data_IF_717836257424
#
_entry.id   IF_717836257424
#
_cell.length_a   1.000
_cell.length_b   1.000
_cell.length_c   1.000
_cell.angle_alpha   90.00
_cell.angle_beta   90.00
_cell.angle_gamma   90.00
#
_symmetry.space_group_name_H-M   'P 1'
#
loop_
_entity.id
_entity.type
_entity.pdbx_description
1 polymer ?
#
# COMPACT_ATOMS: atom_id res chain seq x y z
N UNK A 1 11.75 49.42 40.65
CA UNK A 1 12.56 49.69 39.86
C UNK A 1 13.54 49.35 39.35
N UNK A 2 13.85 48.60 38.77
CA UNK A 2 13.13 47.48 37.40
C UNK A 2 14.24 46.67 37.16
N UNK A 3 13.76 45.59 36.36
CA UNK A 3 15.09 44.47 35.20
C UNK A 3 15.84 43.63 36.06
N UNK A 4 14.86 42.66 36.59
CA UNK A 4 14.43 41.35 35.40
C UNK A 4 15.46 40.87 34.64
N UNK A 5 16.15 39.74 35.20
CA UNK A 5 15.87 38.41 34.46
C UNK A 5 15.85 38.28 33.16
N UNK A 6 17.78 38.03 32.50
CA UNK A 6 17.49 37.50 31.57
C UNK A 6 18.72 36.43 31.60
N UNK A 7 18.49 36.04 32.51
CA UNK A 7 19.86 34.57 32.56
C UNK A 7 18.81 33.21 32.55
N UNK A 8 17.76 33.22 32.16
CA UNK A 8 16.85 31.75 32.24
C UNK A 8 16.00 31.49 30.69
N UNK A 9 16.76 31.59 29.95
CA UNK A 9 15.61 31.31 28.17
C UNK A 9 17.03 30.59 27.29
N UNK A 10 17.95 29.91 27.61
CA UNK A 10 18.68 28.78 26.49
C UNK A 10 18.99 27.24 26.81
N UNK A 11 17.83 27.29 27.15
CA UNK A 11 18.04 25.62 27.11
C UNK A 11 17.32 25.52 25.89
N UNK A 12 17.90 25.71 24.62
CA UNK A 12 18.11 24.22 24.31
C UNK A 12 17.45 23.34 23.69
N UNK A 13 16.26 23.29 22.82
CA UNK A 13 15.70 22.40 22.56
C UNK A 13 16.20 21.82 21.61
N UNK A 14 17.34 20.73 22.28
CA UNK A 14 17.81 19.56 21.78
C UNK A 14 16.58 18.57 21.08
N UNK A 15 16.54 18.76 19.95
CA UNK A 15 15.89 18.37 18.83
C UNK A 15 16.45 16.88 18.74
N UNK A 16 16.13 15.98 19.85
CA UNK A 16 16.74 14.80 19.25
C UNK A 16 16.09 13.97 17.80
N UNK A 17 17.20 14.32 16.50
CA UNK A 17 16.60 13.87 15.18
C UNK A 17 16.88 12.47 15.85
N UNK A 18 15.69 11.61 15.56
CA UNK A 18 15.45 10.28 15.71
C UNK A 18 15.61 9.55 14.65
N UNK A 19 16.26 8.47 14.14
CA UNK A 19 16.84 8.29 13.11
C UNK A 19 15.48 8.33 11.69
N UNK A 20 15.86 9.33 10.69
CA UNK A 20 15.02 9.49 9.31
C UNK A 20 14.21 8.93 9.22
N UNK A 21 13.29 7.47 10.08
CA UNK A 21 12.89 6.59 8.74
C UNK A 21 12.09 7.20 7.93
N UNK A 22 12.13 6.42 6.77
CA UNK A 22 11.47 6.91 5.86
C UNK A 22 9.49 6.53 6.07
N UNK A 23 8.82 7.09 4.97
CA UNK A 23 7.28 7.01 4.84
C UNK A 23 7.03 5.51 4.98
N UNK A 24 7.85 4.33 3.80
CA UNK A 24 7.32 3.45 3.24
C UNK A 24 7.75 2.41 4.41
N UNK A 25 9.00 2.43 5.36
CA UNK A 25 9.69 1.55 6.65
C UNK A 25 8.39 2.16 7.65
N UNK A 26 8.05 3.29 7.80
CA UNK A 26 7.14 3.63 8.86
C UNK A 26 5.70 2.88 8.65
N UNK A 27 5.22 2.75 7.49
CA UNK A 27 4.01 2.41 7.14
C UNK A 27 4.26 0.96 7.14
N UNK A 28 5.19 -0.08 6.59
CA UNK A 28 5.25 -1.04 6.89
C UNK A 28 4.93 -1.95 8.12
N UNK A 29 5.94 -1.50 9.31
CA UNK A 29 6.37 -1.48 10.51
C UNK A 29 5.03 -1.31 11.03
N UNK A 30 3.88 0.03 11.17
CA UNK A 30 3.01 0.10 11.71
C UNK A 30 1.77 -1.19 10.81
N UNK A 31 1.50 -1.13 9.93
CA UNK A 31 0.39 -2.06 9.56
C UNK A 31 0.83 -3.78 10.44
N UNK A 32 2.51 -4.17 10.34
CA UNK A 32 2.77 -5.49 11.09
C UNK A 32 2.49 -5.13 12.74
N UNK A 33 2.77 -3.99 13.17
CA UNK A 33 2.12 -4.19 15.10
C UNK A 33 0.59 -3.71 14.89
N UNK A 34 -0.36 -3.51 13.64
CA UNK A 34 -1.71 -2.96 14.08
C UNK A 34 -2.59 -4.23 13.23
N UNK A 35 -1.26 -5.24 12.93
CA UNK A 35 -2.29 -6.30 12.11
C UNK A 35 -2.91 -6.15 11.48
N UNK A 36 -2.67 -5.32 10.39
CA UNK A 36 -3.87 -4.47 9.33
C UNK A 36 -3.49 -5.79 8.15
N UNK A 37 -5.06 -5.60 6.86
CA UNK A 37 -4.61 -6.24 5.97
C UNK A 37 -3.90 -6.04 4.99
N UNK A 38 -3.27 -6.71 4.27
CA UNK A 38 -2.63 -6.31 3.04
C UNK A 38 -2.80 -5.70 2.06
N UNK A 39 -4.15 -5.55 2.07
CA UNK A 39 -5.11 -4.72 0.80
C UNK A 39 -5.05 -3.39 1.11
N UNK A 40 -5.25 -2.75 3.01
CA UNK A 40 -4.95 -2.00 3.91
C UNK A 40 -3.32 -1.31 3.28
N UNK A 41 -2.60 -2.07 3.29
CA UNK A 41 -1.09 -1.41 3.01
C UNK A 41 -1.13 -1.26 1.74
N UNK A 42 -1.34 -1.78 0.76
CA UNK A 42 -1.28 -1.59 -0.49
C UNK A 42 -1.73 -0.01 -0.52
N UNK A 43 -2.86 -0.14 -0.20
CA UNK A 43 -3.57 1.39 -0.65
C UNK A 43 -2.78 1.89 -0.30
N UNK A 44 -2.18 2.32 1.35
CA UNK A 44 -1.50 3.32 2.02
C UNK A 44 0.13 3.40 1.10
N UNK A 45 0.41 2.45 0.61
CA UNK A 45 1.36 2.74 -0.85
C UNK A 45 0.74 4.00 -1.85
N UNK A 46 -0.63 3.46 -2.47
CA UNK A 46 -0.86 4.02 -3.49
C UNK A 46 -0.94 5.23 -2.72
N UNK A 47 -1.54 5.90 -2.00
CA UNK A 47 -2.02 6.84 -1.36
C UNK A 47 -0.84 7.83 -1.18
N UNK A 48 0.59 7.34 -0.77
CA UNK A 48 1.88 8.01 -0.81
C UNK A 48 2.41 8.20 -1.67
N UNK A 49 1.90 7.53 -3.16
CA UNK A 49 2.49 7.89 -4.11
C UNK A 49 1.98 8.63 -5.12
N UNK A 50 0.37 8.63 -4.54
CA UNK A 50 0.00 10.04 -5.22
C UNK A 50 -0.36 11.51 -4.32
N UNK A 51 0.46 11.23 -3.47
CA UNK A 51 1.26 12.31 -2.37
C UNK A 51 2.28 12.64 -2.75
N UNK A 52 3.00 11.95 -3.44
CA UNK A 52 4.50 12.63 -3.39
C UNK A 52 3.85 12.86 -5.39
N UNK A 53 3.67 12.40 -6.06
CA UNK A 53 3.33 12.50 -7.34
C UNK A 53 2.77 14.30 -7.80
N UNK A 54 1.91 14.51 -6.46
CA UNK A 54 1.74 16.25 -6.15
C UNK A 54 2.52 16.73 -5.73
N UNK A 55 3.64 16.37 -5.02
CA UNK A 55 4.79 17.25 -3.92
C UNK A 55 5.52 17.53 -5.53
N UNK A 56 5.90 16.45 -6.37
CA UNK A 56 6.97 16.86 -7.51
C UNK A 56 6.34 17.99 -8.00
N UNK A 57 4.71 17.68 -8.35
CA UNK A 57 4.01 19.15 -8.80
C UNK A 57 4.06 20.55 -8.79
N UNK A 58 3.75 20.57 -7.50
CA UNK A 58 4.17 21.33 -6.55
C UNK A 58 5.67 21.65 -6.32
N UNK A 59 6.14 22.87 -6.59
CA UNK A 59 7.52 23.79 -6.75
C UNK A 59 7.76 24.18 -4.90
N UNK A 60 6.77 23.92 -3.91
CA UNK A 60 7.07 24.68 -2.94
C UNK A 60 7.30 23.41 -1.67
N UNK A 61 8.05 24.42 -0.93
CA UNK A 61 9.16 23.52 0.33
C UNK A 61 8.08 23.02 1.40
N UNK A 62 6.67 22.93 1.45
CA UNK A 62 6.09 23.10 2.33
C UNK A 62 5.03 21.31 2.33
N UNK A 63 6.28 20.24 2.47
CA UNK A 63 5.52 19.10 2.34
C UNK A 63 5.05 18.76 3.88
N UNK A 64 4.48 17.95 4.23
CA UNK A 64 4.06 17.23 5.04
C UNK A 64 4.85 16.14 6.01
N UNK A 65 5.30 16.33 6.81
CA UNK A 65 6.13 15.73 7.49
C UNK A 65 6.02 13.78 7.48
N UNK A 66 6.66 13.27 7.23
CA UNK A 66 7.45 11.96 6.75
C UNK A 66 6.36 11.05 7.82
N UNK A 67 6.77 11.22 8.81
CA UNK A 67 6.13 10.56 10.11
C UNK A 67 4.05 10.56 10.16
N UNK A 68 3.62 11.84 9.91
CA UNK A 68 2.74 12.25 9.98
C UNK A 68 2.03 12.16 8.61
N UNK A 69 2.77 11.98 7.72
CA UNK A 69 2.29 11.55 6.47
C UNK A 69 1.94 9.71 6.55
N UNK A 70 3.03 8.93 6.61
CA UNK A 70 2.96 7.85 7.31
C UNK A 70 1.59 7.07 7.66
N UNK A 71 1.27 8.09 8.87
CA UNK A 71 0.09 7.73 10.04
C UNK A 71 -1.39 8.07 8.91
N UNK A 72 -0.84 9.25 8.53
CA UNK A 72 -2.31 9.21 7.83
C UNK A 72 -2.73 8.68 6.62
N UNK A 73 -1.87 8.35 5.58
CA UNK A 73 -1.87 7.29 4.44
C UNK A 73 -2.50 5.98 5.06
N UNK A 74 -1.97 5.43 6.22
CA UNK A 74 -2.11 4.05 7.04
C UNK A 74 -4.08 4.22 7.54
N UNK A 75 -3.91 5.39 8.24
CA UNK A 75 -5.41 5.56 8.50
C UNK A 75 -6.26 6.00 7.61
N UNK A 76 -6.48 6.62 6.33
CA UNK A 76 -7.41 7.09 5.43
C UNK A 76 -7.56 5.66 4.86
N UNK A 77 -6.56 4.57 4.66
CA UNK A 77 -6.42 3.79 3.73
C UNK A 77 -7.65 2.15 4.97
N UNK A 78 -7.23 2.42 6.68
CA UNK A 78 -7.80 1.45 7.04
C UNK A 78 -9.58 1.95 6.81
N UNK A 79 -9.70 2.94 6.74
CA UNK A 79 -10.90 4.07 6.94
C UNK A 79 -11.52 3.27 5.37
N UNK A 80 -10.96 2.90 4.24
CA UNK A 80 -11.36 2.99 2.96
C UNK A 80 -11.67 1.30 2.83
N UNK A 81 -10.59 0.66 2.98
CA UNK A 81 -10.60 -0.87 2.83
C UNK A 81 -11.59 -1.58 4.16
N UNK A 82 -12.51 -0.99 4.67
CA UNK A 82 -13.08 -1.65 5.95
C UNK A 82 -12.62 -2.08 7.08
N UNK A 83 -11.55 -1.79 7.16
CA UNK A 83 -10.82 -2.24 8.67
C UNK A 83 -10.06 -1.20 9.75
N UNK A 84 -11.02 -0.22 10.33
CA UNK A 84 -11.15 1.18 10.64
C UNK A 84 -10.57 0.97 12.07
N UNK A 85 -9.38 1.05 12.55
CA UNK A 85 -8.58 1.75 13.59
C UNK A 85 -9.13 2.56 14.74
N UNK A 86 -9.16 2.84 15.88
CA UNK A 86 -9.00 4.17 16.36
C UNK A 86 -7.85 4.55 16.45
N UNK A 87 -7.82 5.64 16.67
CA UNK A 87 -6.63 6.78 16.56
C UNK A 87 -5.99 6.79 17.45
N UNK A 88 -5.95 6.40 18.56
CA UNK A 88 -5.39 6.04 19.63
C UNK A 88 -4.33 4.87 19.72
N UNK A 89 -4.88 3.47 18.38
CA UNK A 89 -4.58 2.21 17.98
C UNK A 89 -3.09 2.83 17.31
N UNK A 90 -3.35 3.88 16.64
CA UNK A 90 -2.02 4.19 15.60
C UNK A 90 -1.26 5.20 16.20
N UNK A 91 -1.68 6.15 17.31
CA UNK A 91 -0.68 7.06 17.53
C UNK A 91 0.77 6.19 18.98
N UNK A 92 -0.03 5.54 19.62
CA UNK A 92 0.48 5.07 20.59
C UNK A 92 2.29 4.14 19.62
N UNK A 93 1.41 3.19 19.25
CA UNK A 93 2.97 2.66 18.56
C UNK A 93 3.56 3.59 17.66
N UNK A 94 3.67 4.63 17.20
CA UNK A 94 4.20 5.42 16.72
C UNK A 94 4.94 6.03 17.35
N UNK A 95 4.55 6.50 18.55
CA UNK A 95 4.90 7.72 19.40
C UNK A 95 6.06 6.63 19.66
N UNK A 96 6.26 5.50 20.03
CA UNK A 96 7.52 4.19 20.35
C UNK A 96 8.70 4.61 19.44
N UNK A 97 8.11 4.57 18.07
CA UNK A 97 8.82 4.21 16.78
C UNK A 97 9.42 5.35 16.71
N UNK A 98 8.92 7.19 16.81
CA UNK A 98 9.91 8.40 17.22
C UNK A 98 10.28 8.41 17.97
N UNK A 99 10.24 8.04 18.88
CA UNK A 99 11.14 8.36 20.33
C UNK A 99 11.75 6.83 20.40
N UNK A 100 12.67 6.32 20.27
CA UNK A 100 13.47 5.24 20.03
C UNK A 100 14.15 5.55 21.75
N UNK A 101 14.41 6.55 21.92
CA UNK A 101 14.61 6.27 23.43
C UNK A 101 14.41 5.32 24.40
N UNK A 102 15.45 4.86 25.05
CA UNK A 102 14.92 3.41 26.34
C UNK A 102 13.78 4.46 27.53
N UNK A 103 14.33 5.66 27.35
CA UNK A 103 13.87 6.54 28.50
C UNK A 103 12.77 7.14 28.27
N UNK A 104 12.32 6.82 27.10
CA UNK A 104 10.74 7.78 26.77
C UNK A 104 9.69 6.87 27.13
N UNK A 105 9.24 7.87 27.92
CA UNK A 105 8.17 8.01 28.54
C UNK A 105 6.87 7.73 27.47
N UNK A 106 5.77 6.39 27.76
CA UNK A 106 4.81 5.84 26.83
C UNK A 106 3.78 6.93 26.68
N UNK A 107 3.35 7.08 25.42
CA UNK A 107 2.35 7.96 25.37
C UNK A 107 1.35 7.88 26.26
N UNK A 108 1.19 9.04 27.57
CA UNK A 108 -0.17 9.11 28.22
C UNK A 108 -1.71 9.31 27.51
N UNK A 109 -2.45 8.89 27.90
CA UNK A 109 -3.64 8.93 27.42
C UNK A 109 -5.36 9.44 29.03
N UNK A 110 -5.82 10.03 28.77
CA UNK A 110 -5.60 11.33 28.12
C UNK A 110 -4.05 12.29 28.39
N UNK A 111 -3.44 13.20 27.65
CA UNK A 111 -2.16 14.32 27.58
C UNK A 111 -2.51 15.25 26.35
N UNK A 112 -1.85 16.08 26.94
CA UNK A 112 -2.21 17.85 26.09
C UNK A 112 -0.67 17.03 24.64
N UNK A 113 0.03 16.81 25.08
CA UNK A 113 0.78 15.83 23.84
C UNK A 113 -0.16 14.82 22.78
N UNK A 114 -1.00 14.12 23.25
CA UNK A 114 -1.74 13.40 22.88
C UNK A 114 -2.86 14.36 22.11
N UNK A 115 -3.57 15.14 22.50
CA UNK A 115 -4.25 15.53 21.95
C UNK A 115 -3.90 16.57 20.88
N UNK A 116 -2.64 17.25 20.92
CA UNK A 116 -1.92 17.96 20.16
C UNK A 116 -1.70 16.92 18.46
N UNK A 117 -1.28 15.58 19.18
CA UNK A 117 -0.91 14.75 17.99
C UNK A 117 -1.95 14.26 17.20
N UNK A 118 -3.15 13.81 18.03
CA UNK A 118 -4.76 13.54 17.01
C UNK A 118 -4.88 14.49 16.34
N UNK A 119 -4.95 15.63 16.32
CA UNK A 119 -4.88 17.05 16.20
C UNK A 119 -5.12 17.45 15.07
N UNK A 120 -3.51 16.85 14.79
CA UNK A 120 -2.40 16.97 13.90
C UNK A 120 -2.31 15.98 12.73
N UNK A 121 -2.85 14.36 12.89
CA UNK A 121 -3.26 13.44 12.43
C UNK A 121 -4.23 13.86 11.64
N UNK A 122 -5.56 13.99 12.52
CA UNK A 122 -6.85 14.85 11.66
C UNK A 122 -7.01 15.72 10.76
N UNK A 123 -5.63 16.62 11.17
CA UNK A 123 -5.29 17.68 9.98
C UNK A 123 -4.55 17.04 8.80
N UNK A 124 -3.66 15.89 9.01
CA UNK A 124 -3.04 15.75 7.70
C UNK A 124 -3.69 14.28 7.04
N UNK A 125 -4.69 14.22 7.52
CA UNK A 125 -5.53 12.76 6.89
C UNK A 125 -6.60 13.83 5.82
N UNK A 126 -7.27 15.57 6.38
CA UNK A 126 -7.83 16.19 5.54
C UNK A 126 -6.98 16.63 4.48
N UNK A 127 -5.67 16.99 4.66
CA UNK A 127 -5.12 17.28 3.89
C UNK A 127 -4.80 16.45 2.37
N UNK A 128 -4.49 15.16 2.75
CA UNK A 128 -4.06 13.91 2.05
C UNK A 128 -5.13 13.54 1.17
N UNK A 129 -6.81 13.57 1.89
CA UNK A 129 -8.06 13.58 1.06
C UNK A 129 -8.24 14.52 0.16
N UNK A 130 -8.07 16.00 0.35
CA UNK A 130 -7.98 17.11 -0.45
C UNK A 130 -7.07 16.80 -1.47
N UNK A 131 -5.57 16.07 -1.31
CA UNK A 131 -4.80 15.78 -2.35
C UNK A 131 -5.10 14.93 -3.15
N UNK A 132 -5.94 13.96 -2.82
CA UNK A 132 -6.68 12.39 -3.28
C UNK A 132 -7.59 12.94 -3.79
N UNK A 133 -8.34 14.14 -3.93
CA UNK A 133 -9.59 14.55 -4.48
C UNK A 133 -11.12 14.11 -3.79
N UNK A 134 -10.52 13.16 -2.59
CA UNK A 134 -11.38 12.20 -1.99
C UNK A 134 -11.95 11.35 -3.10
N UNK A 135 -11.11 10.56 -3.73
CA UNK A 135 -10.90 9.15 -4.74
C UNK A 135 -10.48 8.44 -3.61
N UNK A 136 -10.89 7.62 -2.84
CA UNK A 136 -10.65 6.49 -2.24
C UNK A 136 -10.98 5.07 -2.90
N UNK A 137 -11.75 4.92 -3.66
CA UNK A 137 -11.69 3.72 -4.90
C UNK A 137 -10.88 3.65 -5.75
N UNK A 138 -9.64 2.98 -5.56
CA UNK A 138 -8.55 3.32 -6.16
C UNK A 138 -8.52 1.19 -6.31
N UNK A 139 -8.03 1.00 -7.70
CA UNK A 139 -7.84 -0.39 -7.94
C UNK A 139 -6.90 -0.72 -7.53
N UNK A 140 -6.55 -1.98 -6.56
CA UNK A 140 -4.87 -2.49 -6.14
C UNK A 140 -5.09 -3.41 -6.93
N UNK A 141 -3.65 -3.99 -6.72
CA UNK A 141 -3.11 -5.05 -7.81
C UNK A 141 -4.04 -6.41 -7.12
N UNK A 142 -4.32 -6.19 -6.26
CA UNK A 142 -5.12 -7.31 -4.93
C UNK A 142 -6.48 -7.56 -5.47
N UNK A 143 -7.44 -6.81 -5.92
CA UNK A 143 -8.08 -6.64 -6.16
C UNK A 143 -8.66 -7.82 -7.90
N UNK A 144 -7.72 -7.59 -8.43
CA UNK A 144 -7.72 -8.73 -9.90
C UNK A 144 -6.92 -9.90 -9.42
N UNK A 145 -6.17 -10.24 -8.08
CA UNK A 145 -5.29 -11.16 -8.33
C UNK A 145 -5.84 -12.56 -8.13
N UNK A 146 -6.96 -12.68 -7.11
CA UNK A 146 -7.31 -14.07 -7.07
C UNK A 146 -8.10 -14.70 -8.97
N UNK A 147 -8.65 -13.84 -9.35
CA UNK A 147 -9.53 -13.99 -10.65
C UNK A 147 -8.25 -14.38 -11.47
N UNK A 148 -7.18 -13.73 -11.71
CA UNK A 148 -6.46 -13.48 -12.60
C UNK A 148 -5.50 -14.88 -12.54
N UNK A 149 -5.22 -15.26 -10.93
CA UNK A 149 -4.25 -16.49 -10.47
C UNK A 149 -5.46 -18.20 -10.59
N UNK A 150 -6.49 -17.71 -10.28
CA UNK A 150 -7.30 -18.98 -10.67
C UNK A 150 -7.42 -19.32 -12.36
N UNK A 151 -7.36 -18.07 -13.21
CA UNK A 151 -7.02 -18.61 -14.76
C UNK A 151 -5.92 -19.18 -14.88
N UNK A 152 -5.34 -18.65 -14.73
CA UNK A 152 -3.85 -18.85 -14.78
C UNK A 152 -3.27 -20.64 -14.58
N UNK A 153 -3.56 -20.64 -13.04
CA UNK A 153 -3.16 -22.19 -12.81
C UNK A 153 -4.65 -23.14 -13.47
N UNK A 154 -5.90 -22.63 -13.90
CA UNK A 154 -6.60 -23.60 -14.49
C UNK A 154 -6.01 -24.70 -14.94
N UNK A 155 -5.33 -24.51 -16.34
CA UNK A 155 -4.37 -25.33 -17.17
C UNK A 155 -3.63 -26.73 -16.39
N UNK A 156 -3.36 -25.78 -15.28
CA UNK A 156 -2.19 -27.10 -14.22
C UNK A 156 -3.46 -28.09 -13.67
N UNK A 157 -4.65 -28.22 -13.88
CA UNK A 157 -5.62 -29.05 -13.89
C UNK A 157 -5.70 -28.64 -12.02
N UNK A 158 -6.08 -27.64 -11.36
CA UNK A 158 -6.70 -26.96 -10.52
C UNK A 158 -7.91 -26.87 -10.09
N UNK A 159 -8.95 -26.66 -11.34
CA UNK A 159 -10.31 -26.29 -11.22
C UNK A 159 -10.86 -26.36 -12.57
N UNK A 160 -12.05 -27.05 -13.31
CA UNK A 160 -13.08 -27.79 -14.19
C UNK A 160 -13.94 -25.98 -14.56
N UNK A 161 -13.53 -25.13 -14.27
CA UNK A 161 -14.26 -23.53 -14.21
C UNK A 161 -14.27 -22.97 -15.46
N UNK A 162 -15.09 -23.36 -16.56
CA UNK A 162 -15.39 -23.09 -17.96
C UNK A 162 -14.70 -21.21 -18.40
N UNK A 163 -14.16 -21.56 -19.62
CA UNK A 163 -13.51 -20.56 -20.40
C UNK A 163 -14.17 -18.75 -20.56
N UNK A 164 -15.73 -19.21 -19.91
CA UNK A 164 -16.73 -18.35 -20.34
C UNK A 164 -16.49 -17.42 -18.87
N UNK A 165 -15.41 -17.83 -17.98
CA UNK A 165 -15.75 -16.90 -16.76
C UNK A 165 -15.15 -15.47 -16.45
N UNK A 166 -14.14 -14.98 -17.88
CA UNK A 166 -13.17 -14.40 -18.21
C UNK A 166 -13.84 -12.84 -18.35
N UNK A 167 -14.99 -12.85 -19.47
CA UNK A 167 -15.88 -12.25 -19.79
C UNK A 167 -16.67 -11.58 -19.00
N UNK A 168 -17.12 -11.87 -17.96
CA UNK A 168 -17.68 -11.41 -16.85
C UNK A 168 -16.70 -10.74 -15.43
N UNK A 169 -15.70 -11.53 -15.69
CA UNK A 169 -15.10 -11.51 -14.08
C UNK A 169 -15.40 -10.46 -13.77
N UNK A 170 -14.38 -8.96 -14.57
CA UNK A 170 -14.22 -7.78 -14.74
C UNK A 170 -15.69 -6.91 -14.11
N UNK A 171 -16.94 -7.46 -14.33
CA UNK A 171 -18.40 -7.03 -13.87
C UNK A 171 -18.90 -7.63 -12.29
N UNK A 172 -18.06 -8.99 -12.11
CA UNK A 172 -19.18 -9.91 -10.87
C UNK A 172 -18.79 -8.86 -9.69
N UNK A 173 -19.52 -9.03 -9.32
CA UNK A 173 -19.59 -8.32 -7.60
C UNK A 173 -19.03 -9.12 -6.45
N UNK A 174 -18.52 -7.96 -5.58
CA UNK A 174 -17.42 -8.46 -5.39
C UNK A 174 -17.30 -10.09 -4.00
N UNK A 175 -19.06 -10.09 -3.67
CA UNK A 175 -19.45 -11.27 -3.08
C UNK A 175 -19.47 -12.24 -3.90
N UNK A 176 -19.56 -12.31 -4.96
CA UNK A 176 -19.53 -13.55 -6.10
C UNK A 176 -18.46 -13.67 -6.45
N UNK A 177 -16.96 -12.63 -6.48
CA UNK A 177 -15.79 -13.49 -6.28
C UNK A 177 -15.34 -14.15 -4.58
N UNK A 178 -15.86 -13.83 -3.77
CA UNK A 178 -15.56 -14.61 -2.49
C UNK A 178 -16.07 -15.78 -2.39
N UNK A 179 -17.24 -16.20 -3.34
CA UNK A 179 -17.48 -17.84 -3.35
C UNK A 179 -16.78 -19.35 -4.03
N UNK A 180 -16.87 -18.66 -5.07
CA UNK A 180 -16.25 -19.42 -5.89
C UNK A 180 -14.70 -20.22 -6.03
N UNK A 181 -14.87 -20.53 -4.14
CA UNK A 181 -13.58 -21.87 -4.21
C UNK A 181 -11.89 -20.88 -4.17
N UNK A 182 -11.70 -19.78 -4.42
CA UNK A 182 -10.49 -18.98 -4.13
C UNK A 182 -10.04 -18.56 -3.24
N UNK A 183 -10.51 -19.01 -1.78
CA UNK A 183 -9.95 -19.47 -0.88
C UNK A 183 -8.67 -20.40 -1.01
N UNK A 184 -8.93 -21.45 -1.72
CA UNK A 184 -8.08 -22.59 -1.04
C UNK A 184 -6.51 -22.37 -1.79
N UNK A 185 -6.76 -21.54 -3.10
CA UNK A 185 -5.70 -21.19 -4.03
C UNK A 185 -4.98 -20.24 -3.68
N UNK A 186 -5.87 -19.50 -2.87
CA UNK A 186 -4.90 -17.98 -2.08
C UNK A 186 -4.20 -18.45 -0.83
N UNK A 187 -4.24 -19.63 -0.53
CA UNK A 187 -3.29 -20.21 0.63
C UNK A 187 -2.25 -20.76 0.00
N UNK A 188 -2.19 -20.80 -0.86
CA UNK A 188 -0.92 -21.87 -1.43
C UNK A 188 0.86 -20.68 -1.62
N UNK A 189 1.74 -21.25 -1.87
CA UNK A 189 2.53 -20.83 -1.76
C UNK A 189 3.23 -19.74 -2.74
N UNK A 190 2.55 -20.40 -4.26
CA UNK A 190 2.41 -19.34 -5.66
C UNK A 190 1.57 -18.16 -5.18
N UNK A 191 -0.06 -18.68 -4.55
CA UNK A 191 -0.37 -16.87 -4.05
C UNK A 191 0.38 -16.22 -3.39
N UNK A 192 1.00 -16.92 -2.46
CA UNK A 192 1.47 -15.86 -1.23
C UNK A 192 2.80 -15.47 -1.99
N UNK A 193 3.57 -15.57 -2.78
CA UNK A 193 4.49 -15.14 -4.03
C UNK A 193 4.27 -13.80 -4.61
N UNK A 194 2.54 -14.15 -5.24
CA UNK A 194 2.14 -13.34 -6.30
C UNK A 194 1.41 -12.40 -4.92
N UNK A 195 1.23 -12.21 -3.84
CA UNK A 195 1.05 -11.25 -3.02
C UNK A 195 2.14 -10.41 -2.52
N UNK A 196 3.33 -10.69 -2.35
CA UNK A 196 4.40 -10.02 -2.24
C UNK A 196 5.12 -9.40 -3.18
N UNK A 197 5.33 -9.59 -4.47
CA UNK A 197 5.57 -9.52 -5.52
C UNK A 197 4.17 -8.05 -5.77
N UNK A 198 3.17 -8.28 -6.25
CA UNK A 198 1.76 -6.76 -5.23
C UNK A 198 2.02 -5.69 -4.64
N UNK A 199 2.54 -6.57 -3.31
CA UNK A 199 2.59 -5.43 -2.36
C UNK A 199 3.99 -4.54 -2.55
N UNK A 200 4.80 -5.22 -3.41
CA UNK A 200 6.76 -4.76 -3.84
C UNK A 200 6.06 -3.58 -4.95
N UNK A 201 5.13 -4.15 -5.88
CA UNK A 201 4.75 -2.84 -6.74
C UNK A 201 4.13 -1.61 -6.71
N UNK A 202 3.27 -2.31 -5.38
CA UNK A 202 2.42 -1.16 -4.63
C UNK A 202 3.49 -0.07 -3.96
N UNK A 203 4.55 -0.83 -3.76
CA UNK A 203 5.47 0.40 -2.84
C UNK A 203 6.50 1.48 -4.22
N UNK A 204 6.84 0.50 -5.54
CA UNK A 204 7.35 1.50 -6.53
C UNK A 204 6.36 2.38 -6.99
N UNK A 205 6.61 3.74 -7.25
CA UNK A 205 6.58 5.08 -7.52
C UNK A 205 6.06 4.63 -8.78
N UNK A 206 6.95 4.35 -9.44
CA UNK A 206 6.50 4.14 -11.48
C UNK A 206 5.22 3.08 -11.58
N UNK A 207 5.45 2.09 -10.52
CA UNK A 207 4.42 0.98 -11.22
C UNK A 207 2.76 1.13 -10.33
N UNK A 208 2.82 1.74 -9.45
CA UNK A 208 1.73 1.99 -8.82
C UNK A 208 1.03 3.63 -9.01
N UNK A 209 1.75 4.47 -10.38
CA UNK A 209 1.04 5.65 -10.51
C UNK A 209 0.59 5.74 -12.35
N UNK A 210 1.83 4.87 -13.47
CA UNK A 210 1.97 4.90 -14.33
C UNK A 210 1.37 3.48 -15.12
N UNK A 211 1.03 2.55 -14.33
CA UNK A 211 0.54 1.55 -15.13
C UNK A 211 -1.00 1.16 -14.54
N UNK A 212 -2.15 0.87 -15.30
CA UNK A 212 -3.46 -0.10 -14.65
C UNK A 212 -3.17 -1.26 -13.73
N UNK A 213 -3.68 -1.01 -12.91
CA UNK A 213 -3.32 -2.08 -11.80
C UNK A 213 -3.45 -3.66 -12.38
N UNK A 214 -4.57 -3.77 -13.58
CA UNK A 214 -4.61 -4.64 -13.72
C UNK A 214 -3.60 -6.15 -14.79
N UNK A 215 -3.01 -4.46 -15.19
CA UNK A 215 -1.44 -5.15 -16.14
C UNK A 215 -0.48 -5.19 -15.08
N UNK A 216 -0.35 -4.56 -13.78
CA UNK A 216 0.54 -4.81 -12.75
C UNK A 216 0.06 -6.15 -12.14
N UNK A 217 -1.14 -7.05 -12.10
CA UNK A 217 -1.24 -8.12 -11.24
C UNK A 217 -0.89 -9.11 -12.25
N UNK A 218 -1.43 -9.06 -13.42
CA UNK A 218 -1.04 -9.85 -14.85
C UNK A 218 0.88 -10.30 -14.50
N UNK A 219 1.35 -9.07 -14.56
CA UNK A 219 3.08 -9.31 -14.62
C UNK A 219 3.52 -9.33 -13.26
N UNK A 220 3.19 -9.02 -12.28
CA UNK A 220 3.07 -10.24 -11.37
C UNK A 220 2.90 -11.50 -11.13
N UNK A 221 1.71 -11.88 -11.72
CA UNK A 221 1.39 -13.75 -11.73
C UNK A 221 2.39 -14.18 -12.97
N UNK A 222 2.78 -13.05 -13.63
CA UNK A 222 3.74 -13.85 -14.76
C UNK A 222 4.92 -13.81 -14.52
N UNK A 223 5.81 -13.14 -13.74
CA UNK A 223 7.18 -13.24 -13.19
C UNK A 223 6.70 -14.40 -12.30
N UNK A 224 6.35 -14.43 -10.96
CA UNK A 224 6.37 -15.59 -10.46
C UNK A 224 5.85 -17.14 -11.22
N UNK A 225 5.61 -16.93 -11.94
CA UNK A 225 5.06 -18.40 -13.00
C UNK A 225 6.12 -18.91 -13.21
N UNK A 226 6.59 -17.74 -14.30
CA UNK A 226 8.20 -17.93 -14.54
C UNK A 226 9.41 -18.56 -13.78
N UNK A 227 9.47 -17.43 -12.32
CA UNK A 227 10.17 -18.36 -12.14
C UNK A 227 10.59 -19.28 -11.24
N UNK A 228 9.25 -19.89 -10.93
CA UNK A 228 8.80 -21.32 -10.66
C UNK A 228 9.25 -22.07 -11.97
N UNK A 229 9.31 -21.97 -12.66
CA UNK A 229 9.39 -22.81 -13.97
C UNK A 229 8.45 -23.09 -14.30
N UNK A 230 7.00 -22.68 -14.17
CA UNK A 230 5.47 -22.99 -14.80
C UNK A 230 5.41 -22.59 -16.43
N UNK A 231 6.49 -21.97 -16.73
CA UNK A 231 5.75 -21.05 -18.14
C UNK A 231 7.01 -21.51 -18.88
N UNK A 232 7.53 -22.57 -19.14
CA UNK A 232 8.41 -23.09 -20.30
C UNK A 232 8.02 -22.46 -22.00
N UNK A 233 9.20 -21.80 -22.20
CA UNK A 233 9.02 -21.50 -23.68
C UNK A 233 7.49 -20.73 -23.99
N UNK A 234 6.68 -20.26 -23.25
CA UNK A 234 5.78 -19.35 -23.74
C UNK A 234 6.00 -18.20 -24.09
N UNK A 235 5.13 -17.30 -25.25
CA UNK A 235 5.24 -16.22 -25.38
C UNK A 235 4.59 -15.34 -24.33
N UNK A 236 5.08 -14.03 -24.30
CA UNK A 236 4.29 -13.07 -23.16
C UNK A 236 3.29 -12.57 -23.65
N UNK A 237 2.78 -12.63 -25.10
CA UNK A 237 1.90 -11.77 -25.71
C UNK A 237 0.36 -13.06 -26.12
N UNK A 238 0.82 -14.25 -26.24
CA UNK A 238 0.15 -15.73 -26.34
C UNK A 238 -0.51 -15.90 -24.46
N UNK A 239 0.17 -16.23 -23.72
CA UNK A 239 0.39 -16.12 -22.29
C UNK A 239 -0.92 -14.92 -21.96
N UNK A 240 -0.92 -13.79 -21.85
CA UNK A 240 -1.34 -12.59 -21.55
C UNK A 240 -2.98 -12.69 -22.18
N UNK A 241 -2.97 -12.97 -23.27
CA UNK A 241 -4.24 -13.11 -24.50
C UNK A 241 -5.21 -14.17 -23.93
N UNK A 242 -4.65 -15.44 -23.66
CA UNK A 242 -4.79 -16.81 -23.43
C UNK A 242 -5.42 -16.98 -21.88
N UNK A 243 -4.37 -16.55 -21.46
CA UNK A 243 -5.18 -17.11 -19.48
C UNK A 243 -5.35 -15.56 -18.21
N UNK A 244 -5.34 -14.40 -19.06
CA UNK A 244 -5.47 -13.56 -18.44
C UNK A 244 -6.89 -12.51 -18.42
N UNK A 245 -6.22 -11.51 -19.32
CA UNK A 245 -7.57 -10.91 -20.27
C UNK A 245 -6.84 -10.36 -21.35
N UNK A 246 -7.69 -10.06 -22.52
CA UNK A 246 -8.03 -8.92 -23.69
C UNK A 246 -8.01 -7.77 -23.59
N UNK A 247 -8.49 -7.36 -22.29
CA UNK A 247 -8.48 -5.73 -21.92
C UNK A 247 -7.18 -5.24 -21.51
N UNK A 248 -6.55 -5.84 -21.61
CA UNK A 248 -5.02 -5.75 -20.58
C UNK A 248 -4.39 -5.16 -22.22
N UNK A 249 -3.52 -3.90 -22.27
CA UNK A 249 -2.54 -3.58 -23.49
C UNK A 249 -1.63 -4.19 -23.37
N UNK A 250 -1.06 -4.41 -24.25
CA UNK A 250 0.54 -5.53 -24.09
C UNK A 250 1.36 -4.31 -23.75
N UNK A 251 1.67 -2.97 -24.37
CA UNK A 251 2.60 -2.22 -24.21
C UNK A 251 2.67 -2.27 -22.28
N UNK A 252 1.98 -1.90 -22.03
CA UNK A 252 1.69 -2.00 -20.58
C UNK A 252 1.80 -2.97 -19.52
N UNK A 253 1.42 -4.37 -20.07
CA UNK A 253 2.16 -5.24 -19.45
C UNK A 253 3.83 -5.74 -20.07
N UNK A 254 4.50 -5.52 -20.93
CA UNK A 254 5.64 -5.58 -21.25
C UNK A 254 6.35 -4.96 -20.36
N UNK A 255 6.06 -3.17 -20.24
CA UNK A 255 6.85 -2.49 -19.91
C UNK A 255 6.42 -2.29 -18.18
N UNK A 256 5.57 -3.22 -17.68
CA UNK A 256 5.55 -3.65 -16.16
C UNK A 256 6.17 -4.86 -15.84
N UNK A 257 6.71 -5.38 -16.48
CA UNK A 257 7.38 -7.06 -16.71
C UNK A 257 9.05 -6.27 -16.54
N UNK A 258 9.21 -5.46 -17.31
CA UNK A 258 10.32 -5.25 -17.70
C UNK A 258 11.12 -4.36 -16.64
N UNK A 259 10.30 -3.65 -15.78
CA UNK A 259 10.15 -2.71 -14.78
C UNK A 259 10.17 -2.90 -13.25
N UNK A 260 9.50 -4.82 -12.88
CA UNK A 260 10.07 -5.33 -12.18
C UNK A 260 10.97 -5.93 -11.86
N UNK A 261 11.27 -6.58 -13.26
CA UNK A 261 12.89 -7.64 -13.53
C UNK A 261 14.03 -6.73 -13.31
N UNK A 262 14.37 -5.54 -13.64
CA UNK A 262 14.84 -4.12 -13.33
C UNK A 262 15.79 -4.35 -11.74
N UNK A 263 15.24 -5.52 -10.93
CA UNK A 263 15.54 -5.81 -9.60
C UNK A 263 15.50 -6.46 -8.84
#
# INVERSE_FOLDING_TARGET
MAQTTEEMQNKGETSVAGPSMDAISMITLLADILRLPEECLAMSFVFLNRYQKFQRQQKSSLGLDNHMLALACLSVASKAKDAPRRVREFLRPAWRLMHQAPDSAALECPSPAYDSLRSTLVRNELILLRILKFELRVSTPFDFLPGYLTEAMRDFGVNDGGADALVYFDDRSKEDKEADRIADLMETGIAKDCRAKALGACKDYQLANFFPAKAVTAACIYIVLRDRGLLPGIDMKRWLRDKVSRSIELEDFEDAVSSMDKR
#
